data_IF_987576243627
#
_entry.id   IF_987576243627
#
_cell.length_a   1.000
_cell.length_b   1.000
_cell.length_c   1.000
_cell.angle_alpha   90.00
_cell.angle_beta   90.00
_cell.angle_gamma   90.00
#
_symmetry.space_group_name_H-M   'P 1'
#
loop_
_entity.id
_entity.type
_entity.pdbx_description
1 polymer ?
#
# COMPACT_ATOMS: atom_id res chain seq x y z
N UNK A 1 -26.27 3.92 -6.33
CA UNK A 1 -26.01 4.24 -5.08
C UNK A 1 -24.09 3.88 -5.16
N UNK A 2 -23.71 4.95 -3.83
CA UNK A 2 -21.73 4.87 -3.74
C UNK A 2 -21.83 3.56 -2.39
N UNK A 3 -20.90 3.01 -2.79
CA UNK A 3 -20.69 1.59 -1.98
C UNK A 3 -19.90 2.17 -1.48
N UNK A 4 -19.12 1.99 0.10
CA UNK A 4 -17.74 1.68 0.38
C UNK A 4 -17.42 0.19 0.64
N UNK A 5 -16.53 0.01 0.33
CA UNK A 5 -15.82 -1.99 0.89
C UNK A 5 -14.76 -1.38 1.70
N UNK A 6 -15.50 -1.33 2.74
CA UNK A 6 -14.19 -1.50 3.90
C UNK A 6 -13.86 -3.11 4.83
N UNK A 7 -13.14 -3.99 3.97
CA UNK A 7 -12.79 -4.98 3.85
C UNK A 7 -11.63 -5.13 4.60
N UNK A 8 -11.39 -6.36 5.55
CA UNK A 8 -10.33 -6.77 6.31
C UNK A 8 -9.84 -7.89 5.63
N UNK A 9 -8.26 -8.31 5.67
CA UNK A 9 -7.82 -9.62 5.10
C UNK A 9 -8.29 -10.82 5.40
N UNK A 10 -8.30 -11.84 4.55
CA UNK A 10 -8.68 -12.65 4.96
C UNK A 10 -7.54 -14.10 5.45
N UNK A 11 -7.07 -14.15 6.87
CA UNK A 11 -5.70 -14.60 7.28
C UNK A 11 -5.69 -15.99 6.51
N UNK A 12 -4.27 -16.05 5.87
CA UNK A 12 -3.83 -17.28 4.73
C UNK A 12 -4.55 -17.05 3.42
N UNK A 13 -5.50 -16.67 3.13
CA UNK A 13 -5.95 -16.08 1.82
C UNK A 13 -5.88 -15.54 1.02
N UNK A 14 -7.18 -14.66 1.15
CA UNK A 14 -6.65 -13.37 0.30
C UNK A 14 -6.79 -12.16 0.66
N UNK A 15 -6.16 -10.78 0.22
CA UNK A 15 -5.85 -10.14 0.88
C UNK A 15 -7.02 -9.02 0.57
N UNK A 16 -7.04 -8.16 1.85
CA UNK A 16 -8.31 -7.31 1.56
C UNK A 16 -8.76 -6.54 0.21
N UNK A 17 -8.29 -6.27 -0.71
CA UNK A 17 -8.18 -5.45 -2.05
C UNK A 17 -8.25 -6.69 -3.10
N UNK A 18 -8.10 -7.82 -3.02
CA UNK A 18 -8.90 -8.93 -3.52
C UNK A 18 -9.73 -9.49 -3.28
N UNK A 19 -10.58 -9.45 -1.93
CA UNK A 19 -11.77 -9.85 -1.78
C UNK A 19 -12.90 -8.47 -2.30
N UNK A 20 -12.26 -7.33 -1.88
CA UNK A 20 -13.02 -6.24 -2.31
C UNK A 20 -13.40 -5.74 -4.09
N UNK A 21 -12.12 -6.47 -5.13
CA UNK A 21 -12.93 -6.14 -5.96
C UNK A 21 -13.57 -7.57 -6.32
N UNK A 22 -13.83 -8.78 -5.94
CA UNK A 22 -14.64 -9.44 -6.12
C UNK A 22 -16.53 -9.04 -6.28
N UNK A 23 -16.42 -8.50 -4.95
CA UNK A 23 -17.69 -7.59 -4.38
C UNK A 23 -18.07 -6.61 -5.13
N UNK A 24 -17.05 -5.27 -5.50
CA UNK A 24 -16.84 -4.43 -6.73
C UNK A 24 -17.49 -5.13 -7.66
N UNK A 25 -17.12 -5.62 -8.52
CA UNK A 25 -17.45 -6.27 -9.93
C UNK A 25 -18.72 -6.99 -9.92
N UNK A 26 -19.48 -7.82 -8.68
CA UNK A 26 -20.79 -8.25 -8.63
C UNK A 26 -21.70 -7.30 -7.86
N UNK A 27 -21.73 -5.95 -7.54
CA UNK A 27 -22.33 -4.78 -7.28
C UNK A 27 -22.18 -3.51 -8.16
N UNK A 28 -21.31 -3.94 -9.20
CA UNK A 28 -21.61 -2.95 -10.47
C UNK A 28 -21.74 -3.40 -11.38
N UNK A 29 -22.50 -4.76 -11.49
CA UNK A 29 -23.72 -5.19 -12.46
C UNK A 29 -24.69 -4.12 -12.56
N UNK A 30 -24.80 -3.73 -11.70
CA UNK A 30 -26.29 -2.41 -11.49
C UNK A 30 -25.46 -1.46 -11.84
N UNK A 31 -25.99 -0.56 -13.03
CA UNK A 31 -24.88 0.78 -13.37
C UNK A 31 -24.95 1.79 -12.75
N UNK A 32 -26.44 1.62 -12.25
CA UNK A 32 -26.84 2.77 -11.19
C UNK A 32 -26.03 2.83 -9.72
N UNK A 33 -24.69 1.45 -9.71
CA UNK A 33 -23.90 1.47 -8.25
C UNK A 33 -22.86 1.91 -8.55
N UNK A 34 -21.75 2.81 -7.79
CA UNK A 34 -20.32 2.65 -7.71
C UNK A 34 -19.90 2.06 -6.72
N UNK A 35 -19.17 1.08 -6.56
CA UNK A 35 -18.53 0.67 -5.63
C UNK A 35 -17.32 1.15 -5.40
N UNK A 36 -16.36 1.49 -4.10
CA UNK A 36 -14.95 2.03 -3.87
C UNK A 36 -14.38 0.90 -2.56
N UNK A 37 -13.41 0.65 -3.24
CA UNK A 37 -12.86 -0.44 -2.16
C UNK A 37 -11.86 0.35 -1.37
N UNK A 38 -12.13 0.86 0.40
CA UNK A 38 -10.84 1.04 1.21
C UNK A 38 -10.42 -0.05 2.29
N UNK A 39 -8.97 -0.84 1.66
CA UNK A 39 -8.62 -1.77 2.42
C UNK A 39 -8.30 -1.49 3.93
N UNK A 40 -8.65 -2.47 4.87
CA UNK A 40 -8.20 -2.10 5.96
C UNK A 40 -7.20 -2.50 6.58
N UNK A 41 -6.65 -1.61 7.52
CA UNK A 41 -5.16 -2.07 7.72
C UNK A 41 -4.67 -1.78 9.73
N UNK A 42 -4.49 -2.93 9.94
CA UNK A 42 -4.17 -2.95 11.13
C UNK A 42 -2.91 -3.06 12.00
N UNK A 43 -2.20 -3.28 11.06
CA UNK A 43 -0.28 -2.99 11.03
C UNK A 43 0.13 -4.89 11.23
N UNK A 44 -0.87 -5.40 10.95
CA UNK A 44 -0.18 -7.22 11.06
C UNK A 44 0.27 -7.53 9.50
N UNK A 45 0.15 -8.75 9.61
CA UNK A 45 1.17 -9.02 7.60
C UNK A 45 0.32 -8.75 6.92
N UNK A 46 0.73 -8.60 6.03
CA UNK A 46 0.08 -8.52 4.39
C UNK A 46 -0.27 -6.17 4.47
N UNK A 47 0.15 -5.82 5.65
CA UNK A 47 0.00 -4.29 5.80
C UNK A 47 0.51 -3.65 4.42
N UNK A 48 1.88 -3.80 4.76
CA UNK A 48 2.82 -3.12 3.58
C UNK A 48 2.57 -3.58 1.76
N UNK A 49 2.29 -4.64 1.93
CA UNK A 49 1.64 -5.37 0.53
C UNK A 49 0.57 -4.07 -0.20
N UNK A 50 -0.32 -4.23 0.86
CA UNK A 50 -1.52 -3.59 0.68
C UNK A 50 -1.32 -2.11 0.54
N UNK A 51 -0.43 -1.51 1.61
CA UNK A 51 -0.14 0.31 1.31
C UNK A 51 0.93 0.51 0.38
N UNK A 52 1.75 -0.56 -0.35
CA UNK A 52 1.93 -0.19 -1.76
C UNK A 52 0.89 0.08 -3.36
N UNK A 53 0.02 -0.73 -3.20
CA UNK A 53 -1.10 -0.76 -4.22
C UNK A 53 -2.00 0.52 -3.76
N UNK A 54 -2.19 0.92 -2.29
CA UNK A 54 -2.74 2.12 -2.35
C UNK A 54 -2.27 3.37 -2.12
N UNK A 55 -1.25 3.80 -1.72
CA UNK A 55 -0.58 4.99 -1.69
C UNK A 55 0.81 4.63 -3.26
N UNK A 56 0.77 3.53 -3.91
CA UNK A 56 2.08 3.60 -4.98
C UNK A 56 3.28 4.03 -4.06
N UNK A 57 4.32 3.64 -5.17
CA UNK A 57 5.56 3.85 -5.07
C UNK A 57 6.03 2.14 -4.77
N UNK A 58 7.38 1.83 -4.74
CA UNK A 58 8.46 0.22 -4.88
C UNK A 58 8.80 0.37 -3.38
N UNK A 59 9.07 -0.88 -3.36
CA UNK A 59 9.56 -1.24 -2.49
C UNK A 59 11.18 -1.13 -2.17
N UNK A 60 11.67 -0.81 -1.63
CA UNK A 60 12.76 -0.55 -1.04
C UNK A 60 13.56 -1.18 -0.04
N UNK A 61 14.90 -1.97 -0.32
CA UNK A 61 15.51 -2.39 0.39
C UNK A 61 16.63 -2.54 1.29
N UNK A 62 16.64 -2.52 2.91
CA UNK A 62 18.37 -1.83 3.33
C UNK A 62 18.65 -3.74 4.09
N UNK A 63 19.62 -3.07 4.61
CA UNK A 63 20.47 -4.01 5.25
C UNK A 63 20.43 -3.63 6.89
N UNK A 64 19.82 -4.05 7.87
CA UNK A 64 19.53 -3.56 9.15
C UNK A 64 19.76 -4.63 10.25
N UNK A 65 20.14 -4.66 11.29
CA UNK A 65 20.51 -5.39 12.43
C UNK A 65 19.17 -6.24 12.89
N UNK A 66 18.61 -6.99 12.96
CA UNK A 66 17.96 -7.88 14.00
C UNK A 66 17.19 -6.86 15.60
N UNK A 67 16.36 -7.34 16.23
CA UNK A 67 17.01 -7.37 17.68
C UNK A 67 17.74 -8.11 18.72
N UNK A 68 18.22 -9.00 17.82
CA UNK A 68 19.61 -9.68 18.33
C UNK A 68 20.86 -9.30 17.89
N UNK A 69 20.96 -8.20 17.01
CA UNK A 69 22.39 -7.95 16.22
C UNK A 69 22.98 -8.51 14.98
N UNK A 70 22.11 -9.64 14.38
CA UNK A 70 22.34 -10.30 13.09
C UNK A 70 21.53 -9.25 12.25
N UNK A 71 22.75 -9.70 11.13
CA UNK A 71 22.16 -8.61 10.21
C UNK A 71 20.75 -9.27 9.16
N UNK A 72 20.01 -8.16 8.90
CA UNK A 72 18.48 -8.75 8.18
C UNK A 72 18.21 -7.92 6.91
N UNK A 73 17.39 -8.32 5.59
CA UNK A 73 17.03 -7.46 5.40
C UNK A 73 15.80 -7.12 5.16
N UNK A 74 15.66 -5.78 5.50
CA UNK A 74 14.24 -4.89 5.85
C UNK A 74 13.85 -4.48 4.39
N UNK A 75 12.46 -4.33 4.52
CA UNK A 75 11.75 -3.73 3.23
C UNK A 75 10.92 -2.82 3.82
N UNK A 76 11.14 -1.54 2.92
CA UNK A 76 9.71 -0.60 3.57
C UNK A 76 9.41 0.18 2.06
N UNK A 77 8.14 0.99 1.92
CA UNK A 77 8.03 1.90 0.96
C UNK A 77 8.12 2.69 0.61
N UNK A 78 8.66 3.32 -0.41
CA UNK A 78 8.57 4.59 -0.58
C UNK A 78 8.30 5.32 -2.08
N UNK A 79 7.30 6.31 -2.34
CA UNK A 79 7.12 6.88 -3.38
C UNK A 79 8.43 8.42 -3.58
N UNK A 80 9.05 8.18 -4.32
CA UNK A 80 10.05 9.08 -4.90
C UNK A 80 9.08 10.03 -5.59
N UNK A 81 8.64 11.39 -5.14
CA UNK A 81 8.59 12.62 -5.95
C UNK A 81 9.86 12.56 -6.48
N UNK A 82 9.89 12.66 -8.10
CA UNK A 82 10.94 13.30 -8.78
C UNK A 82 10.85 15.02 -8.27
N UNK A 83 11.95 15.28 -7.40
CA UNK A 83 12.58 16.30 -6.98
C UNK A 83 13.79 16.51 -8.21
N UNK A 84 13.53 17.50 -9.06
CA UNK A 84 14.45 17.77 -9.97
C UNK A 84 15.62 18.63 -9.26
N UNK A 85 16.60 18.49 -9.02
CA UNK A 85 17.54 18.89 -8.58
C UNK A 85 18.28 19.86 -9.21
N UNK A 86 17.82 21.43 -9.23
CA UNK A 86 18.01 22.01 -10.24
C UNK A 86 18.73 23.62 -9.24
N UNK A 87 18.94 23.25 -8.33
CA UNK A 87 19.50 24.36 -7.08
C UNK A 87 20.50 24.18 -6.37
N UNK A 88 21.45 23.18 -6.59
CA UNK A 88 22.36 23.14 -5.64
C UNK A 88 24.02 23.46 -5.49
N UNK A 89 23.63 24.75 -6.86
CA UNK A 89 24.93 25.22 -6.94
C UNK A 89 24.58 27.21 -6.62
N UNK A 90 24.08 27.49 -5.41
CA UNK A 90 24.51 28.52 -5.26
C UNK A 90 25.17 28.94 -3.22
N UNK A 91 25.84 29.27 -3.23
CA UNK A 91 26.67 30.00 -1.80
C UNK A 91 25.37 30.50 -1.43
N UNK A 92 25.32 30.39 0.15
CA UNK A 92 24.69 31.22 0.95
C UNK A 92 25.18 30.55 2.57
N UNK A 93 26.09 31.19 3.21
CA UNK A 93 26.72 30.97 4.46
C UNK A 93 27.60 29.65 4.23
#
# INVERSE_FOLDING_TARGET
MNILLALDSIKDFENSIEIGNYFKEELEKDKNNKASILPFIDGGMGTVEIMKEVIGGDFSYLNVHNPIGEAATARYIIKKKFLHYGDGSGLWA
#
